data_IF_421505617735
#
_entry.id   IF_421505617735
#
_cell.length_a   1.000
_cell.length_b   1.000
_cell.length_c   1.000
_cell.angle_alpha   90.00
_cell.angle_beta   90.00
_cell.angle_gamma   90.00
#
_symmetry.space_group_name_H-M   'P 1'
#
loop_
_entity.id
_entity.type
_entity.pdbx_description
1 polymer ?
#
# COMPACT_ATOMS: atom_id res chain seq x y z
N UNK A 1 37.52 31.30 -9.19
CA UNK A 1 36.04 31.41 -9.01
C UNK A 1 35.32 30.26 -9.37
N UNK A 2 35.35 29.53 -10.99
CA UNK A 2 34.74 28.48 -11.33
C UNK A 2 34.56 27.40 -10.73
N UNK A 3 35.54 26.87 -10.33
CA UNK A 3 35.29 25.76 -9.59
C UNK A 3 34.68 25.90 -8.02
N UNK A 4 34.03 26.58 -7.39
CA UNK A 4 33.42 26.98 -5.87
C UNK A 4 32.13 26.92 -6.93
N UNK A 5 31.90 27.41 -8.08
CA UNK A 5 30.75 27.65 -8.66
C UNK A 5 30.43 25.98 -9.66
N UNK A 6 31.16 25.69 -9.68
CA UNK A 6 30.92 23.74 -10.37
C UNK A 6 30.66 22.97 -9.01
N UNK A 7 30.87 23.13 -7.68
CA UNK A 7 30.98 22.82 -6.18
C UNK A 7 29.61 22.54 -5.91
N UNK A 8 28.95 24.07 -6.25
CA UNK A 8 27.18 24.20 -5.89
C UNK A 8 26.34 23.66 -6.56
N UNK A 9 26.73 23.50 -7.94
CA UNK A 9 26.11 22.96 -8.68
C UNK A 9 26.12 21.52 -8.86
N UNK A 10 27.17 21.27 -8.26
CA UNK A 10 27.13 19.38 -8.09
C UNK A 10 26.59 19.16 -6.79
N UNK A 11 26.47 20.04 -5.29
CA UNK A 11 25.54 19.74 -4.14
C UNK A 11 24.27 20.01 -4.51
N UNK A 12 23.61 20.90 -5.50
CA UNK A 12 22.29 21.36 -5.61
C UNK A 12 21.49 19.76 -6.29
N UNK A 13 22.49 19.36 -7.35
CA UNK A 13 21.97 18.64 -8.70
C UNK A 13 22.11 17.14 -7.20
N UNK A 14 22.96 17.19 -6.93
CA UNK A 14 22.44 15.79 -5.65
C UNK A 14 21.75 15.71 -4.87
N UNK A 15 21.12 16.84 -4.37
CA UNK A 15 20.12 17.41 -3.41
C UNK A 15 18.84 17.09 -4.41
N UNK A 16 18.82 17.10 -5.97
CA UNK A 16 17.42 17.26 -6.31
C UNK A 16 17.26 15.43 -6.63
N UNK A 17 18.04 14.40 -6.62
CA UNK A 17 18.14 13.01 -6.91
C UNK A 17 16.99 12.25 -5.74
N UNK A 18 17.21 12.81 -4.61
CA UNK A 18 16.74 12.19 -3.87
C UNK A 18 15.08 12.95 -3.96
N UNK A 19 13.86 11.88 -3.43
CA UNK A 19 12.78 12.10 -3.76
C UNK A 19 11.89 12.36 -4.60
N UNK A 20 11.96 11.35 -5.60
CA UNK A 20 10.94 10.12 -6.08
C UNK A 20 10.24 9.70 -5.04
N UNK A 21 9.30 10.33 -3.63
CA UNK A 21 8.83 9.99 -3.04
C UNK A 21 7.60 9.10 -3.78
N UNK A 22 7.75 7.44 -3.34
CA UNK A 22 6.34 6.97 -3.52
C UNK A 22 5.63 7.16 -2.85
N UNK A 23 4.06 7.27 -3.21
CA UNK A 23 2.82 7.98 -2.72
C UNK A 23 2.11 6.78 -3.06
N UNK A 24 1.09 6.13 -1.77
CA UNK A 24 0.07 5.19 -1.83
C UNK A 24 -0.94 5.58 -1.92
N UNK A 25 -1.29 5.13 -3.15
CA UNK A 25 -3.12 5.43 -3.83
C UNK A 25 -3.86 4.49 -4.10
N UNK A 26 -5.00 4.64 -3.88
CA UNK A 26 -5.93 3.44 -3.88
C UNK A 26 -6.97 3.18 -4.98
N UNK A 27 -7.61 2.20 -5.37
CA UNK A 27 -8.69 2.47 -6.24
C UNK A 27 -9.66 0.92 -6.25
N UNK A 28 -11.11 2.02 -6.04
CA UNK A 28 -12.01 -0.14 -6.16
C UNK A 28 -12.06 -0.73 -7.49
N UNK A 29 -11.83 -2.01 -7.01
CA UNK A 29 -11.74 -2.79 -7.87
C UNK A 29 -12.76 -4.01 -8.49
N UNK A 30 -13.60 -4.67 -9.24
CA UNK A 30 -13.90 -5.13 -9.87
C UNK A 30 -13.68 -6.53 -9.86
N UNK A 31 -14.31 -8.23 -9.81
CA UNK A 31 -14.65 -9.36 -9.60
C UNK A 31 -13.52 -9.96 -10.84
N UNK A 32 -12.80 -9.16 -11.56
CA UNK A 32 -12.56 -9.31 -12.89
C UNK A 32 -10.76 -9.86 -12.77
N UNK A 33 -10.29 -8.96 -10.79
CA UNK A 33 -8.90 -9.57 -10.27
C UNK A 33 -8.86 -10.28 -9.62
N UNK A 34 -10.07 -11.47 -9.44
CA UNK A 34 -10.01 -12.03 -8.29
C UNK A 34 -9.06 -13.50 -8.72
N UNK A 35 -9.28 -13.80 -10.07
CA UNK A 35 -8.39 -15.23 -10.49
C UNK A 35 -6.93 -14.70 -10.20
N UNK A 36 -6.35 -13.23 -10.75
CA UNK A 36 -5.13 -12.41 -10.12
C UNK A 36 -4.70 -12.59 -8.85
N UNK A 37 -5.64 -11.65 -8.06
CA UNK A 37 -5.28 -12.38 -6.73
C UNK A 37 -5.18 -13.54 -6.06
N UNK A 38 -5.90 -14.36 -6.43
CA UNK A 38 -5.70 -15.64 -5.82
C UNK A 38 -4.77 -16.57 -6.29
N UNK A 39 -4.07 -16.16 -7.39
CA UNK A 39 -2.95 -17.27 -7.74
C UNK A 39 -2.17 -16.11 -7.09
N UNK A 40 -1.68 -15.10 -7.02
CA UNK A 40 -0.67 -14.37 -6.29
C UNK A 40 -0.82 -14.12 -5.21
N UNK A 41 -1.05 -14.45 -4.08
CA UNK A 41 -1.89 -14.19 -2.91
C UNK A 41 -0.40 -14.92 -1.85
N UNK A 42 -0.04 -14.26 -1.41
CA UNK A 42 1.26 -14.30 -0.42
C UNK A 42 1.02 -14.44 1.14
N UNK A 43 0.23 -13.56 1.63
CA UNK A 43 -0.97 -13.25 2.45
C UNK A 43 -1.91 -12.81 3.24
N UNK A 44 -2.45 -13.49 3.88
CA UNK A 44 -4.08 -12.97 4.21
C UNK A 44 -3.93 -12.42 6.07
N UNK A 45 -4.48 -11.02 6.11
CA UNK A 45 -4.77 -11.14 7.72
C UNK A 45 -6.11 -10.66 7.68
N UNK A 46 -6.96 -11.06 9.15
CA UNK A 46 -7.98 -10.60 8.77
C UNK A 46 -8.50 -10.16 10.25
N UNK A 47 -9.54 -8.59 10.12
CA UNK A 47 -9.80 -8.24 11.15
C UNK A 47 -11.29 -8.64 11.39
N UNK A 48 -11.80 -8.91 12.24
CA UNK A 48 -13.52 -8.56 12.46
C UNK A 48 -13.61 -8.69 13.88
N UNK A 49 -14.89 -7.34 14.33
CA UNK A 49 -15.10 -6.97 15.32
C UNK A 49 -16.50 -7.85 15.77
N UNK A 50 -16.83 -8.67 14.74
CA UNK A 50 -18.46 -9.47 14.94
C UNK A 50 -19.59 -8.66 15.23
N UNK A 51 -19.49 -7.37 15.02
CA UNK A 51 -20.53 -6.23 15.13
C UNK A 51 -20.52 -5.50 14.38
N UNK A 52 -20.01 -5.10 13.54
CA UNK A 52 -19.56 -4.00 12.49
C UNK A 52 -19.21 -3.96 11.13
N UNK A 53 -18.26 -4.50 11.32
CA UNK A 53 -17.40 -4.43 10.22
C UNK A 53 -16.62 -6.03 9.97
N UNK A 54 -16.40 -6.52 8.64
CA UNK A 54 -15.27 -7.75 8.43
C UNK A 54 -14.07 -7.23 7.68
N UNK A 55 -13.05 -6.90 7.89
CA UNK A 55 -12.08 -6.33 6.97
C UNK A 55 -10.99 -8.00 6.86
N UNK A 56 -10.73 -7.55 5.54
CA UNK A 56 -9.74 -8.62 5.28
C UNK A 56 -8.47 -7.72 4.31
N UNK A 57 -7.40 -8.08 4.67
CA UNK A 57 -6.24 -7.52 4.08
C UNK A 57 -5.29 -8.50 3.38
N UNK A 58 -4.80 -8.64 2.18
CA UNK A 58 -4.16 -9.34 1.02
C UNK A 58 -2.87 -8.56 0.76
N UNK A 59 -1.65 -9.43 0.67
CA UNK A 59 -0.46 -8.99 0.30
C UNK A 59 -0.27 -9.89 -1.19
N UNK A 60 -0.17 -9.22 -2.21
CA UNK A 60 -0.44 -10.31 -3.56
C UNK A 60 0.70 -9.52 -4.71
N UNK A 61 1.68 -10.65 -4.66
CA UNK A 61 2.42 -10.25 -5.44
C UNK A 61 2.04 -9.70 -7.03
N UNK A 62 3.03 -8.48 -7.40
CA UNK A 62 2.82 -7.69 -8.90
C UNK A 62 4.13 -8.81 -9.66
N UNK A 63 3.70 -8.58 -10.95
CA UNK A 63 4.36 -8.98 -11.67
C UNK A 63 5.26 -7.92 -12.55
N UNK A 64 6.82 -8.56 -12.28
CA UNK A 64 8.04 -8.22 -13.30
C UNK A 64 7.53 -7.04 -14.40
N UNK A 65 7.62 -5.86 -14.32
CA UNK A 65 7.30 -5.36 -15.56
C UNK A 65 5.61 -4.39 -15.53
N UNK A 66 4.94 -4.50 -14.20
CA UNK A 66 3.52 -3.87 -14.24
C UNK A 66 4.19 -2.26 -14.23
N UNK A 67 3.55 -1.40 -14.79
CA UNK A 67 3.67 0.00 -15.59
C UNK A 67 3.67 0.79 -14.36
N UNK A 68 3.04 0.32 -13.08
CA UNK A 68 2.91 1.08 -12.12
C UNK A 68 3.71 0.53 -10.66
N UNK A 69 4.10 -0.68 -10.76
CA UNK A 69 5.33 -0.99 -10.11
C UNK A 69 6.90 0.20 -10.46
N UNK A 70 7.43 0.34 -8.71
CA UNK A 70 8.06 0.66 -8.64
C UNK A 70 9.45 0.40 -9.84
N UNK A 71 10.30 1.04 -10.60
CA UNK A 71 11.29 0.42 -11.51
C UNK A 71 12.22 0.18 -10.83
N UNK A 72 12.76 0.23 -9.43
CA UNK A 72 13.90 -0.17 -8.66
C UNK A 72 13.89 -1.00 -7.70
N UNK A 73 12.68 -1.63 -8.00
CA UNK A 73 11.93 -2.77 -6.86
C UNK A 73 11.72 -3.87 -7.35
N UNK A 74 12.74 -5.28 -7.01
CA UNK A 74 13.03 -6.93 -6.90
C UNK A 74 11.59 -7.77 -6.74
N UNK A 75 10.41 -6.72 -5.88
CA UNK A 75 9.84 -8.16 -5.45
C UNK A 75 8.46 -6.58 -4.91
N UNK A 76 8.35 -6.40 -5.74
CA UNK A 76 6.84 -5.69 -5.76
C UNK A 76 5.88 -6.06 -5.47
N UNK A 77 4.81 -5.44 -4.44
CA UNK A 77 3.71 -5.78 -4.64
C UNK A 77 2.56 -4.84 -4.08
N UNK A 78 1.46 -5.86 -4.69
CA UNK A 78 -0.02 -4.62 -3.95
C UNK A 78 -0.40 -5.43 -2.31
N UNK A 79 -1.28 -4.26 -2.15
CA UNK A 79 -2.09 -4.62 -1.28
C UNK A 79 -3.71 -4.52 -1.17
N UNK A 80 -4.21 -5.68 -1.06
CA UNK A 80 -6.00 -5.48 -1.25
C UNK A 80 -6.48 -5.49 0.12
N UNK A 81 -7.82 -4.03 0.06
CA UNK A 81 -8.80 -3.92 1.52
C UNK A 81 -9.46 -4.60 1.00
N UNK A 82 -9.95 -5.67 1.65
CA UNK A 82 -11.40 -6.29 1.46
C UNK A 82 -12.22 -5.69 2.65
N UNK A 83 -13.64 -5.16 2.99
CA UNK A 83 -14.26 -4.79 4.07
C UNK A 83 -16.20 -4.78 3.79
N UNK A 84 -16.36 -5.59 4.43
CA UNK A 84 -18.02 -5.88 4.35
C UNK A 84 -18.44 -5.60 5.78
N UNK A 85 -19.35 -5.54 5.67
CA UNK A 85 -20.27 -5.15 6.83
C UNK A 85 -21.05 -6.42 7.48
N UNK A 86 -21.15 -6.49 8.61
CA UNK A 86 -21.43 -7.80 9.17
C UNK A 86 -22.80 -8.35 9.25
N UNK A 87 -23.38 -8.41 8.48
CA UNK A 87 -25.10 -9.14 8.27
C UNK A 87 -25.32 -9.59 7.24
N UNK A 88 -26.71 -9.64 6.88
CA UNK A 88 -27.31 -10.95 5.88
C UNK A 88 -26.85 -10.81 4.40
N UNK A 89 -27.12 -9.43 4.35
CA UNK A 89 -26.98 -8.72 2.99
C UNK A 89 -26.31 -7.63 2.62
N UNK A 90 -24.61 -8.18 2.80
CA UNK A 90 -23.76 -6.84 3.54
C UNK A 90 -23.24 -6.27 2.07
N UNK A 91 -23.40 -4.67 2.67
CA UNK A 91 -22.34 -3.83 1.41
C UNK A 91 -21.16 -3.97 1.49
N UNK A 92 -20.31 -4.61 0.54
CA UNK A 92 -18.91 -4.94 -0.02
C UNK A 92 -18.14 -4.25 -0.76
N UNK A 93 -16.58 -4.13 -0.29
CA UNK A 93 -16.51 -3.12 -1.25
C UNK A 93 -14.74 -3.96 -1.40
N UNK A 94 -14.17 -4.13 -2.36
CA UNK A 94 -12.20 -4.17 -2.11
C UNK A 94 -11.89 -2.65 -2.84
N UNK A 95 -10.72 -2.67 -2.30
CA UNK A 95 -9.82 -1.70 -2.72
C UNK A 95 -8.41 -2.27 -2.63
N UNK A 96 -7.44 -1.73 -4.05
CA UNK A 96 -6.27 -1.93 -4.09
C UNK A 96 -5.16 -0.97 -4.33
N UNK A 97 -4.57 -0.35 -3.08
CA UNK A 97 -2.98 0.27 -2.92
C UNK A 97 -2.22 0.06 -4.20
N UNK A 98 -1.70 1.08 -4.99
CA UNK A 98 -1.28 1.00 -5.69
C UNK A 98 -0.04 0.56 -5.69
N UNK A 99 1.18 -0.63 -6.34
CA UNK A 99 2.02 -1.55 -6.17
C UNK A 99 3.24 -0.85 -5.22
N UNK A 100 3.90 -0.99 -4.52
CA UNK A 100 4.80 -0.75 -3.82
C UNK A 100 5.90 -1.78 -3.50
N UNK A 101 7.45 -1.41 -3.26
CA UNK A 101 8.58 -2.47 -2.69
C UNK A 101 8.46 -3.01 -1.54
N UNK A 102 8.47 -4.36 -1.76
CA UNK A 102 8.41 -5.16 -0.23
C UNK A 102 7.52 -4.83 0.56
N UNK A 103 6.18 -4.76 0.41
CA UNK A 103 5.12 -4.04 1.51
C UNK A 103 4.82 -5.50 2.41
N UNK A 104 5.05 -5.51 3.63
CA UNK A 104 5.41 -5.62 4.96
C UNK A 104 3.93 -5.24 5.67
N UNK A 105 2.88 -6.06 6.17
CA UNK A 105 2.11 -5.84 7.00
C UNK A 105 2.69 -5.96 8.39
N UNK A 106 2.42 -4.76 9.44
CA UNK A 106 3.00 -4.52 10.37
C UNK A 106 1.99 -4.71 11.25
N UNK A 107 1.17 -3.83 11.76
CA UNK A 107 0.07 -4.49 12.93
C UNK A 107 -1.28 -3.91 12.83
N UNK A 108 -2.58 -3.70 12.89
CA UNK A 108 -3.47 -3.60 13.34
C UNK A 108 -3.46 -2.24 14.32
N UNK A 109 -3.95 -1.11 14.25
CA UNK A 109 -3.55 0.13 14.92
C UNK A 109 -4.97 0.11 15.86
N UNK A 110 -4.93 0.36 17.08
CA UNK A 110 -5.96 0.46 17.95
C UNK A 110 -6.24 2.04 17.68
N UNK A 111 -7.88 2.10 17.52
CA UNK A 111 -8.58 3.66 17.36
C UNK A 111 -9.78 3.32 17.64
N UNK A 112 -10.45 4.42 18.73
CA UNK A 112 -11.85 4.68 18.74
C UNK A 112 -12.49 4.53 17.88
N UNK A 113 -12.71 5.57 16.62
CA UNK A 113 -13.33 6.31 15.70
C UNK A 113 -13.16 5.52 14.07
N UNK A 114 -12.28 4.46 13.83
CA UNK A 114 -12.17 3.76 12.64
C UNK A 114 -10.99 2.82 12.54
N UNK A 115 -11.05 1.67 12.15
CA UNK A 115 -10.22 0.69 11.88
C UNK A 115 -9.18 1.16 11.45
N UNK A 116 -7.58 1.06 11.70
CA UNK A 116 -6.59 1.23 10.87
C UNK A 116 -5.80 0.34 10.71
N UNK A 117 -4.60 0.16 9.71
CA UNK A 117 -3.67 -0.79 9.62
C UNK A 117 -2.42 -0.21 9.52
N UNK A 118 -1.37 -0.41 9.57
CA UNK A 118 0.37 -0.24 9.43
C UNK A 118 0.73 -1.17 8.64
N UNK A 119 1.28 -0.79 7.62
CA UNK A 119 2.52 -1.49 6.74
C UNK A 119 3.51 -1.07 6.40
N UNK A 120 4.68 -1.60 6.16
CA UNK A 120 6.04 -0.74 5.96
C UNK A 120 6.10 -1.21 4.23
N UNK A 121 6.78 -0.50 3.66
CA UNK A 121 7.26 -0.94 2.04
C UNK A 121 8.34 -0.11 1.79
N UNK A 122 8.91 -0.17 0.70
CA UNK A 122 10.58 0.66 0.33
C UNK A 122 11.74 -0.69 0.65
N UNK A 123 12.50 -0.45 0.00
CA UNK A 123 14.11 -0.56 0.40
C UNK A 123 14.30 -0.74 1.51
N UNK A 124 15.43 -1.65 1.75
CA UNK A 124 15.56 -1.98 3.29
C UNK A 124 16.32 -1.26 3.80
N UNK A 125 17.48 0.21 3.47
CA UNK A 125 17.72 0.94 3.61
C UNK A 125 16.60 2.10 4.31
N UNK A 126 15.99 2.17 3.12
CA UNK A 126 14.54 3.19 3.07
C UNK A 126 12.93 2.76 3.47
N UNK A 127 13.05 1.99 4.35
CA UNK A 127 11.84 1.77 4.68
C UNK A 127 10.79 2.95 5.33
N UNK A 128 9.41 3.01 4.45
CA UNK A 128 8.57 3.86 5.38
C UNK A 128 7.44 3.09 5.84
N UNK A 129 6.83 3.66 6.30
CA UNK A 129 5.39 2.94 7.40
C UNK A 129 4.38 3.89 6.73
N UNK A 130 3.15 3.10 6.17
CA UNK A 130 1.88 4.07 5.68
C UNK A 130 0.94 3.31 6.65
N UNK A 131 0.04 4.33 7.46
CA UNK A 131 -1.21 3.93 8.04
C UNK A 131 -2.06 4.25 7.60
N UNK A 132 -3.12 3.54 6.98
CA UNK A 132 -4.55 3.54 6.14
C UNK A 132 -5.59 3.52 7.31
N UNK A 133 -6.29 4.07 7.10
CA UNK A 133 -8.06 4.26 8.03
C UNK A 133 -8.94 3.47 6.92
N UNK A 134 -9.79 2.61 7.24
CA UNK A 134 -10.51 2.40 6.85
C UNK A 134 -11.97 1.93 7.62
N UNK A 135 -13.24 2.75 6.33
CA UNK A 135 -13.99 2.56 6.31
C UNK A 135 -15.34 1.97 5.67
N UNK A 136 -16.10 1.32 5.75
CA UNK A 136 -17.13 0.59 4.40
C UNK A 136 -16.64 1.20 2.86
N UNK A 137 -16.63 2.58 3.12
CA UNK A 137 -16.75 3.17 1.58
C UNK A 137 -15.41 4.05 1.11
N UNK A 138 -14.69 3.87 1.92
CA UNK A 138 -13.48 4.44 1.59
C UNK A 138 -11.94 4.08 2.44
N UNK A 139 -10.76 4.03 2.08
CA UNK A 139 -10.05 4.29 2.71
C UNK A 139 -9.23 5.87 2.88
N UNK A 140 -8.37 6.08 3.63
CA UNK A 140 -7.74 7.53 4.38
C UNK A 140 -6.12 6.82 4.31
N UNK A 141 -5.06 7.55 3.56
CA UNK A 141 -3.96 7.11 3.85
C UNK A 141 -3.15 7.91 4.44
N UNK A 142 -2.53 8.07 5.39
CA UNK A 142 -1.94 8.90 6.89
C UNK A 142 -0.02 8.40 6.35
#
# INVERSE_FOLDING_TARGET
MLKRILLAALLVAGACFNVIAQSIKYKSVSNQDLTYVLNNLQKRYVYTDHKTLSIAVYLVADQQGDVDAPADCKTPGSIYIAVSEVKPQPQQYVYKLNPVCDPKFVNWIKSKKMYKIAFSYGAAAKRKTATIGITLKKLMVE
#
